data_IF_635665683179
#
_entry.id   IF_635665683179
#
_cell.length_a   1.000
_cell.length_b   1.000
_cell.length_c   1.000
_cell.angle_alpha   90.00
_cell.angle_beta   90.00
_cell.angle_gamma   90.00
#
_symmetry.space_group_name_H-M   'P 1'
#
loop_
_entity.id
_entity.type
_entity.pdbx_description
1 polymer ?
#
# COMPACT_ATOMS: atom_id res chain seq x y z
N UNK A 1 -4.30 31.58 -80.32
CA UNK A 1 -6.00 31.22 -79.92
C UNK A 1 -5.56 29.99 -79.36
N UNK A 2 -7.13 29.30 -78.30
CA UNK A 2 -6.83 27.99 -77.79
C UNK A 2 -7.21 27.21 -78.74
N UNK A 3 -6.64 25.82 -78.54
CA UNK A 3 -7.56 25.08 -78.27
C UNK A 3 -6.52 23.99 -78.14
N UNK A 4 -7.49 22.50 -77.10
CA UNK A 4 -7.13 21.79 -76.35
C UNK A 4 -7.34 20.36 -77.20
N UNK A 5 -6.43 19.06 -77.11
CA UNK A 5 -6.96 17.96 -77.05
C UNK A 5 -5.72 17.14 -77.14
N UNK A 6 -4.80 16.43 -76.36
CA UNK A 6 -5.10 14.79 -75.83
C UNK A 6 -4.55 13.76 -76.60
N UNK A 7 -3.54 13.27 -76.65
CA UNK A 7 -3.47 11.73 -76.62
C UNK A 7 -2.05 11.37 -75.73
N UNK A 8 -3.19 10.23 -74.90
CA UNK A 8 -2.26 9.56 -74.22
C UNK A 8 -1.05 8.28 -74.18
N UNK A 9 -0.73 8.09 -72.84
CA UNK A 9 0.25 7.09 -72.94
C UNK A 9 0.58 6.93 -71.66
N UNK A 10 0.31 5.38 -71.01
CA UNK A 10 0.84 4.61 -70.37
C UNK A 10 1.23 5.24 -68.72
N UNK A 11 0.17 4.63 -67.91
CA UNK A 11 0.28 4.24 -66.10
C UNK A 11 1.83 3.40 -66.06
N UNK A 12 2.71 3.49 -65.22
CA UNK A 12 3.56 2.63 -64.54
C UNK A 12 3.67 2.91 -63.33
N UNK A 13 2.67 2.11 -62.34
CA UNK A 13 2.02 1.81 -61.07
C UNK A 13 3.40 1.16 -60.58
N UNK A 14 4.14 2.41 -59.46
CA UNK A 14 4.88 2.33 -58.55
C UNK A 14 3.94 2.75 -57.09
N UNK A 15 3.32 2.02 -56.46
CA UNK A 15 2.60 2.08 -54.89
C UNK A 15 3.69 0.93 -54.42
N UNK A 16 4.50 1.95 -53.66
CA UNK A 16 5.05 0.81 -52.60
C UNK A 16 4.13 0.40 -51.31
N UNK A 17 3.62 -0.49 -51.16
CA UNK A 17 2.79 -0.95 -50.11
C UNK A 17 3.94 -1.16 -49.26
N UNK A 18 4.50 -0.19 -48.54
CA UNK A 18 4.72 0.03 -47.22
C UNK A 18 4.03 -0.45 -45.89
N UNK A 19 3.84 -1.99 -46.27
CA UNK A 19 2.51 -2.33 -45.40
C UNK A 19 3.48 -1.80 -43.46
N UNK A 20 2.50 -1.37 -43.35
CA UNK A 20 2.99 -0.95 -41.55
C UNK A 20 2.22 -1.67 -40.76
N UNK A 21 3.45 -2.72 -40.72
CA UNK A 21 3.72 -3.35 -39.40
C UNK A 21 3.20 -2.38 -38.60
N UNK A 22 2.19 -2.05 -37.78
CA UNK A 22 1.75 -1.57 -36.31
C UNK A 22 1.78 -2.72 -35.82
N UNK A 23 2.84 -2.88 -35.29
CA UNK A 23 3.63 -3.55 -33.74
C UNK A 23 2.61 -3.45 -32.85
N UNK A 24 1.73 -4.42 -33.44
CA UNK A 24 0.71 -4.50 -32.05
C UNK A 24 1.77 -5.35 -30.93
N UNK A 25 2.10 -3.57 -29.98
CA UNK A 25 2.15 -3.86 -28.70
C UNK A 25 1.40 -4.80 -27.73
N UNK A 26 1.93 -6.13 -27.66
CA UNK A 26 1.12 -7.33 -26.96
C UNK A 26 0.76 -6.49 -25.99
N UNK A 27 -0.73 -6.05 -25.50
CA UNK A 27 -1.65 -5.51 -24.59
C UNK A 27 -1.31 -6.33 -23.26
N UNK A 28 -0.21 -6.14 -22.16
CA UNK A 28 0.41 -6.66 -21.49
C UNK A 28 -0.68 -6.69 -20.59
N UNK A 29 -0.94 -7.76 -19.01
CA UNK A 29 -1.75 -8.40 -18.71
C UNK A 29 -2.93 -9.22 -18.51
N UNK A 30 -3.42 -9.66 -18.01
CA UNK A 30 -4.58 -10.68 -17.59
C UNK A 30 -5.97 -9.90 -17.91
N UNK A 31 -6.88 -10.70 -18.95
CA UNK A 31 -8.30 -10.21 -18.85
C UNK A 31 -8.59 -9.66 -17.47
N UNK A 32 -8.58 -10.73 -16.42
CA UNK A 32 -8.95 -9.97 -15.25
C UNK A 32 -8.04 -9.12 -14.93
N UNK A 33 -7.22 -8.50 -14.78
CA UNK A 33 -6.51 -7.23 -14.83
C UNK A 33 -7.28 -6.39 -15.33
N UNK A 34 -7.06 -6.21 -16.55
CA UNK A 34 -8.03 -5.20 -17.46
C UNK A 34 -9.30 -4.93 -16.82
N UNK A 35 -10.27 -6.00 -16.75
CA UNK A 35 -11.50 -5.74 -16.32
C UNK A 35 -11.35 -5.14 -14.94
N UNK A 36 -10.36 -5.12 -13.85
CA UNK A 36 -10.22 -4.62 -12.58
C UNK A 36 -9.64 -3.22 -12.87
N UNK A 37 -8.91 -2.53 -13.52
CA UNK A 37 -8.75 -1.53 -13.53
C UNK A 37 -9.68 -0.78 -14.38
N UNK A 38 -10.66 -1.10 -15.01
CA UNK A 38 -11.83 -0.67 -15.86
C UNK A 38 -12.64 -0.14 -14.58
N UNK A 39 -12.82 -0.56 -13.50
CA UNK A 39 -13.19 -0.04 -12.65
C UNK A 39 -12.87 1.33 -11.98
N UNK A 40 -12.13 1.30 -12.18
CA UNK A 40 -11.16 2.90 -11.44
C UNK A 40 -12.34 3.98 -11.68
N UNK A 41 -12.60 4.66 -12.78
CA UNK A 41 -13.34 5.53 -12.96
C UNK A 41 -14.65 5.53 -11.65
N UNK A 42 -15.09 4.12 -11.86
CA UNK A 42 -16.17 3.97 -10.81
C UNK A 42 -16.29 4.04 -8.86
N UNK A 43 -15.36 3.58 -9.00
CA UNK A 43 -14.23 3.64 -7.30
C UNK A 43 -13.92 5.14 -7.13
N UNK A 44 -13.13 5.51 -8.10
CA UNK A 44 -13.56 7.71 -7.77
C UNK A 44 -14.10 8.04 -7.76
N UNK A 45 -15.63 7.58 -8.49
CA UNK A 45 -16.75 8.54 -8.37
C UNK A 45 -17.84 7.96 -6.98
N UNK A 46 -17.49 7.18 -6.75
CA UNK A 46 -17.85 6.54 -5.11
C UNK A 46 -17.63 6.84 -4.23
N UNK A 47 -16.16 7.17 -3.81
CA UNK A 47 -15.41 7.66 -3.19
C UNK A 47 -15.61 9.06 -2.98
N UNK A 48 -15.36 9.81 -4.13
CA UNK A 48 -15.92 11.08 -4.09
C UNK A 48 -17.49 11.33 -3.82
N UNK A 49 -18.32 10.80 -3.90
CA UNK A 49 -19.34 10.95 -3.42
C UNK A 49 -20.16 10.84 -2.18
N UNK A 50 -19.25 9.69 -1.47
CA UNK A 50 -19.46 9.53 -0.01
C UNK A 50 -18.88 10.66 0.53
N UNK A 51 -17.50 10.51 -0.11
CA UNK A 51 -17.20 11.75 0.88
C UNK A 51 -17.80 13.03 1.21
N UNK A 52 -18.16 13.45 -0.12
CA UNK A 52 -19.48 14.76 -0.33
C UNK A 52 -20.69 14.49 0.71
N UNK A 53 -21.33 13.76 0.90
CA UNK A 53 -22.06 13.23 1.71
C UNK A 53 -22.05 12.79 3.20
N UNK A 54 -20.24 13.20 3.76
CA UNK A 54 -20.03 13.19 5.36
C UNK A 54 -19.97 11.78 5.42
N UNK A 55 -19.85 10.53 4.41
CA UNK A 55 -19.85 9.21 4.65
C UNK A 55 -18.23 8.71 4.89
N UNK A 56 -17.28 9.39 5.85
CA UNK A 56 -16.04 9.01 5.66
C UNK A 56 -15.29 7.93 5.40
N UNK A 57 -16.07 7.00 6.35
CA UNK A 57 -15.70 5.69 6.42
C UNK A 57 -15.89 4.97 5.32
N UNK A 58 -16.43 4.74 4.98
CA UNK A 58 -17.18 4.87 3.14
C UNK A 58 -16.57 4.79 2.44
N UNK A 59 -15.77 6.68 1.92
CA UNK A 59 -15.38 6.90 1.06
C UNK A 59 -13.72 6.56 1.43
N UNK A 60 -13.71 6.04 2.58
CA UNK A 60 -11.85 5.39 2.56
C UNK A 60 -11.72 4.57 2.23
N UNK A 61 -13.28 3.60 2.12
CA UNK A 61 -13.30 2.25 1.52
C UNK A 61 -12.98 2.18 0.00
N UNK A 62 -13.59 3.06 -0.51
CA UNK A 62 -13.27 3.40 -2.26
C UNK A 62 -12.22 4.02 -2.24
N UNK A 63 -11.78 4.89 -1.74
CA UNK A 63 -10.07 5.16 -1.70
C UNK A 63 -9.06 4.63 -1.51
N UNK A 64 -9.41 3.76 -0.43
CA UNK A 64 -8.19 2.45 -0.49
C UNK A 64 -8.20 1.54 -1.55
N UNK A 65 -9.23 1.30 -2.32
CA UNK A 65 -9.35 0.35 -3.25
C UNK A 65 -8.94 1.01 -4.29
N UNK A 66 -9.45 2.43 -4.63
CA UNK A 66 -8.22 3.59 -5.89
C UNK A 66 -6.90 3.27 -5.50
N UNK A 67 -6.57 3.36 -3.91
CA UNK A 67 -5.13 2.85 -4.50
C UNK A 67 -4.54 1.86 -4.96
N UNK A 68 -5.37 0.73 -4.49
CA UNK A 68 -5.01 -0.71 -4.80
C UNK A 68 -4.97 -0.62 -6.53
N UNK A 69 -6.14 -0.49 -7.31
CA UNK A 69 -6.37 -0.15 -8.63
C UNK A 69 -5.01 0.54 -9.12
N UNK A 70 -4.80 1.73 -8.43
CA UNK A 70 -3.80 2.73 -9.15
C UNK A 70 -2.15 2.25 -9.15
N UNK A 71 -2.18 1.55 -7.83
CA UNK A 71 -0.87 1.05 -8.50
C UNK A 71 -0.61 -0.50 -9.16
N UNK A 72 -1.64 -1.01 -9.19
CA UNK A 72 -1.83 -2.25 -9.77
C UNK A 72 -1.93 -1.93 -11.53
N UNK A 73 -2.79 -1.42 -11.61
CA UNK A 73 -3.08 -0.84 -13.34
C UNK A 73 -1.77 -0.04 -13.17
N UNK A 74 -0.69 0.94 -12.71
CA UNK A 74 0.04 1.62 -12.62
C UNK A 74 1.47 0.71 -13.04
N UNK A 75 2.10 -0.20 -12.52
CA UNK A 75 2.51 -1.07 -12.46
C UNK A 75 1.99 -2.24 -14.07
N UNK A 76 1.14 -2.73 -14.45
CA UNK A 76 0.81 -3.66 -15.42
C UNK A 76 0.78 -2.69 -16.27
N UNK A 77 0.28 -1.62 -16.91
CA UNK A 77 -0.59 -0.66 -17.74
C UNK A 77 0.44 0.34 -17.50
N UNK A 78 1.07 0.87 -16.92
CA UNK A 78 1.75 2.46 -16.75
C UNK A 78 1.00 3.33 -16.74
N UNK A 79 -0.25 2.93 -16.25
CA UNK A 79 -1.39 4.13 -15.83
C UNK A 79 -2.32 3.48 -14.81
N UNK A 80 -2.89 4.16 -14.13
CA UNK A 80 -2.85 5.82 -14.12
C UNK A 80 -1.30 6.37 -13.48
N UNK A 81 -0.94 7.24 -14.01
CA UNK A 81 0.05 7.75 -13.37
C UNK A 81 0.68 7.97 -11.71
N UNK A 82 1.67 8.49 -11.21
CA UNK A 82 2.12 8.38 -10.14
C UNK A 82 1.24 9.46 -9.03
N UNK A 83 0.80 10.89 -9.69
CA UNK A 83 -0.07 11.90 -9.59
C UNK A 83 -1.05 11.69 -9.40
N UNK A 84 -1.91 10.52 -9.86
CA UNK A 84 -3.34 9.34 -9.84
C UNK A 84 -3.35 9.15 -8.24
N UNK A 85 -1.81 8.14 -8.15
CA UNK A 85 -1.43 7.44 -6.80
C UNK A 85 -1.32 8.09 -5.74
N UNK A 86 -0.70 9.36 -5.97
CA UNK A 86 -0.69 10.18 -4.81
C UNK A 86 -1.91 11.05 -4.32
N UNK A 87 -2.58 11.02 -5.72
CA UNK A 87 -3.91 11.48 -5.18
C UNK A 87 -5.33 10.71 -4.41
N UNK A 88 -5.13 9.27 -4.68
CA UNK A 88 -5.70 8.49 -4.13
C UNK A 88 -5.24 8.12 -2.16
N UNK A 89 -3.68 8.40 -2.25
CA UNK A 89 -3.31 8.55 -0.64
C UNK A 89 -3.48 9.93 -0.10
N UNK A 90 -3.65 10.83 -0.59
CA UNK A 90 -4.13 12.01 0.12
C UNK A 90 -5.61 11.77 0.40
N UNK A 91 -6.58 11.46 -0.40
CA UNK A 91 -7.84 10.92 -0.38
C UNK A 91 -8.51 9.99 0.50
N UNK A 92 -7.64 9.02 0.66
CA UNK A 92 -7.67 8.31 2.19
C UNK A 92 -6.99 8.97 3.27
N UNK A 93 -6.27 9.76 3.44
CA UNK A 93 -5.62 10.40 4.47
C UNK A 93 -6.51 11.74 5.02
N UNK A 94 -7.20 12.14 4.12
CA UNK A 94 -8.56 13.39 3.99
C UNK A 94 -9.54 12.60 4.64
N UNK A 95 -10.21 11.69 4.28
CA UNK A 95 -11.38 10.42 5.42
C UNK A 95 -10.78 10.56 6.70
N UNK A 96 -9.57 9.79 7.17
CA UNK A 96 -9.32 10.13 8.39
C UNK A 96 -8.79 11.08 9.13
N UNK A 97 -8.42 12.24 8.19
CA UNK A 97 -8.47 13.75 8.85
C UNK A 97 -10.32 13.80 9.47
N UNK A 98 -10.91 13.68 8.74
CA UNK A 98 -12.43 14.25 8.72
C UNK A 98 -13.12 13.24 10.13
N UNK A 99 -12.58 12.31 10.39
CA UNK A 99 -12.98 11.19 11.47
C UNK A 99 -11.89 11.29 12.67
N UNK A 100 -11.04 12.39 12.41
CA UNK A 100 -10.52 12.93 13.30
C UNK A 100 -9.49 11.62 13.81
N UNK A 101 -9.07 10.54 13.22
CA UNK A 101 -7.85 9.68 13.07
C UNK A 101 -6.33 9.99 12.27
N UNK A 102 -5.69 11.42 13.68
CA UNK A 102 -5.07 12.24 13.13
C UNK A 102 -3.58 11.05 12.81
N UNK A 103 -3.23 9.98 13.57
CA UNK A 103 -1.89 8.92 13.36
C UNK A 103 -2.27 8.40 11.80
N UNK A 104 -3.18 7.82 11.98
CA UNK A 104 -4.02 6.90 10.71
C UNK A 104 -3.15 7.80 9.37
N UNK A 105 -4.59 9.23 9.26
CA UNK A 105 -3.76 10.29 8.22
C UNK A 105 -2.42 10.53 8.30
N UNK A 106 -1.59 10.79 8.78
CA UNK A 106 -0.26 10.85 9.13
C UNK A 106 0.48 9.58 8.16
N UNK A 107 0.21 8.24 8.41
CA UNK A 107 0.36 7.16 7.46
C UNK A 107 0.55 7.11 6.66
N UNK A 108 -0.67 7.58 5.94
CA UNK A 108 -1.21 8.06 4.67
C UNK A 108 -0.42 9.05 3.56
N UNK A 109 -0.37 10.01 4.29
CA UNK A 109 0.70 11.54 4.00
C UNK A 109 2.12 11.26 3.86
N UNK A 110 2.79 9.72 4.41
CA UNK A 110 3.81 9.65 4.62
C UNK A 110 4.51 8.62 3.47
N UNK A 111 3.43 8.21 2.54
CA UNK A 111 3.56 7.62 0.89
C UNK A 111 4.23 8.45 0.23
N UNK A 112 3.88 9.89 0.42
CA UNK A 112 4.23 10.95 -0.91
C UNK A 112 4.54 12.02 0.27
N UNK A 113 5.63 12.14 0.61
CA UNK A 113 6.02 13.20 2.29
C UNK A 113 6.10 14.72 0.89
N UNK A 114 7.21 14.15 0.03
CA UNK A 114 7.83 15.47 -1.06
C UNK A 114 6.50 15.83 -1.77
N UNK A 115 5.20 15.24 -2.06
CA UNK A 115 4.78 15.76 -3.11
C UNK A 115 3.73 17.23 -2.10
N UNK A 116 3.20 17.91 -3.06
CA UNK A 116 2.47 19.64 -2.94
C UNK A 116 1.00 19.05 -2.13
N UNK A 117 0.20 18.13 -2.59
CA UNK A 117 -0.86 18.22 -1.67
C UNK A 117 -0.66 17.15 -0.29
N UNK A 118 0.63 16.09 -0.37
CA UNK A 118 0.50 15.81 1.07
C UNK A 118 1.17 16.62 1.85
N UNK A 119 2.09 17.71 1.47
CA UNK A 119 2.73 18.51 2.70
C UNK A 119 1.85 19.47 2.70
N UNK A 120 0.64 19.93 2.11
CA UNK A 120 -0.71 20.84 2.21
C UNK A 120 -1.65 20.00 3.64
N UNK A 121 -1.91 18.69 2.85
CA UNK A 121 -2.65 18.28 3.90
C UNK A 121 -2.36 18.06 5.34
N UNK A 122 -0.69 17.63 5.34
CA UNK A 122 0.10 17.03 6.37
C UNK A 122 -0.44 18.74 7.55
N UNK A 123 -0.03 19.80 6.95
CA UNK A 123 0.02 20.99 7.65
C UNK A 123 -1.08 21.00 8.54
N UNK A 124 -2.59 20.58 7.61
CA UNK A 124 -3.51 20.36 8.39
C UNK A 124 -4.02 19.49 10.05
N UNK A 125 -2.57 18.84 10.59
CA UNK A 125 -2.78 17.74 11.41
C UNK A 125 -2.02 18.39 12.64
N UNK A 126 -1.51 20.26 12.31
CA UNK A 126 -0.93 20.68 13.52
C UNK A 126 -1.60 21.03 14.63
N UNK A 127 -2.83 21.11 14.76
CA UNK A 127 -3.52 21.39 15.29
C UNK A 127 -4.39 20.39 16.49
N UNK A 128 -4.36 18.86 15.86
CA UNK A 128 -5.20 18.11 16.41
C UNK A 128 -4.38 17.11 17.26
N UNK A 129 -4.65 17.19 18.47
CA UNK A 129 -4.06 16.14 19.37
C UNK A 129 -3.65 14.82 19.05
N UNK A 130 -2.76 14.08 19.09
CA UNK A 130 -2.31 12.68 18.85
C UNK A 130 -1.77 12.51 20.43
N UNK A 131 -2.43 11.52 21.25
CA UNK A 131 -1.65 11.04 21.72
C UNK A 131 -0.94 9.65 21.80
N UNK A 132 0.00 9.72 22.16
CA UNK A 132 1.42 8.38 21.60
C UNK A 132 1.21 8.04 23.17
N UNK A 133 0.73 6.94 23.89
CA UNK A 133 0.76 6.73 24.79
C UNK A 133 2.02 6.90 25.37
N UNK A 134 1.83 6.61 27.06
CA UNK A 134 3.59 6.53 27.64
C UNK A 134 3.66 5.17 27.54
N UNK A 135 3.63 4.72 27.20
CA UNK A 135 4.03 2.79 26.53
C UNK A 135 4.04 2.68 25.73
N UNK A 136 4.21 1.55 25.24
CA UNK A 136 4.69 1.05 23.82
C UNK A 136 3.28 0.25 23.04
N UNK A 137 2.24 0.29 23.99
CA UNK A 137 1.25 -0.43 23.92
C UNK A 137 0.15 0.45 22.65
N UNK A 138 -0.07 -0.38 21.38
CA UNK A 138 -0.81 0.23 20.36
C UNK A 138 -0.86 -0.43 19.03
N UNK A 139 -1.50 -0.11 17.92
CA UNK A 139 -1.04 -0.91 16.55
C UNK A 139 -0.30 0.22 15.65
N UNK A 140 0.52 -0.10 15.05
CA UNK A 140 1.64 -0.19 14.61
C UNK A 140 1.47 -0.71 12.65
N UNK A 141 1.57 0.28 12.09
CA UNK A 141 1.63 0.38 10.67
C UNK A 141 3.10 0.36 9.44
N UNK A 142 3.00 -0.77 9.05
CA UNK A 142 4.14 -0.41 8.07
C UNK A 142 3.46 -0.81 6.34
N UNK A 143 3.33 0.16 5.30
CA UNK A 143 3.21 -0.07 3.90
C UNK A 143 3.07 -1.41 3.47
N UNK A 144 2.48 -2.29 2.80
CA UNK A 144 2.52 -3.16 2.17
C UNK A 144 2.20 -3.28 0.58
N UNK A 145 2.42 -2.09 0.14
CA UNK A 145 1.56 -1.92 -0.98
C UNK A 145 -0.26 -2.15 -1.24
N UNK A 146 -0.89 -1.91 -2.09
CA UNK A 146 -2.15 -1.99 -2.88
C UNK A 146 -3.04 -1.58 -1.51
N UNK A 147 -3.02 -0.66 -1.24
CA UNK A 147 -3.43 0.21 -0.12
C UNK A 147 -3.73 -0.34 1.19
N UNK A 148 -2.88 -1.80 1.27
CA UNK A 148 -2.61 -2.49 2.46
C UNK A 148 -1.10 -2.00 3.27
N UNK A 149 -1.96 -2.39 4.80
CA UNK A 149 -0.92 -2.25 5.60
C UNK A 149 -0.07 -3.67 6.51
N UNK A 150 1.34 -4.06 6.44
CA UNK A 150 1.72 -5.08 7.64
C UNK A 150 0.98 -4.32 9.00
N UNK A 151 0.63 -4.90 9.52
CA UNK A 151 -0.20 -4.43 11.23
C UNK A 151 0.95 -5.11 12.22
N UNK A 152 1.79 -4.18 13.08
CA UNK A 152 2.07 -5.29 14.27
C UNK A 152 1.04 -4.25 15.23
N UNK A 153 0.34 -5.32 16.49
CA UNK A 153 0.05 -5.07 17.57
C UNK A 153 0.45 -5.36 18.95
N UNK A 154 0.57 -4.09 19.66
CA UNK A 154 1.33 -4.65 21.03
C UNK A 154 0.04 -4.42 22.12
N UNK A 155 0.29 -5.50 23.31
CA UNK A 155 -0.86 -5.06 24.63
C UNK A 155 0.51 -5.34 25.41
N UNK A 156 -0.24 -4.84 26.50
CA UNK A 156 0.06 -5.25 27.90
C UNK A 156 0.22 -6.83 28.24
N UNK A 157 0.91 -7.31 28.35
CA UNK A 157 1.14 -9.06 29.45
C UNK A 157 1.59 -8.69 30.30
N UNK A 158 1.25 -8.42 31.82
CA UNK A 158 1.97 -8.70 33.08
C UNK A 158 3.22 -7.89 33.10
N UNK A 159 4.66 -7.82 33.26
CA UNK A 159 5.29 -7.32 32.89
C UNK A 159 5.99 -6.97 31.66
N UNK A 160 5.57 -7.91 30.44
CA UNK A 160 5.99 -8.18 29.32
C UNK A 160 4.86 -7.26 28.55
N UNK A 161 4.83 -7.49 26.81
CA UNK A 161 4.05 -7.46 26.08
C UNK A 161 3.49 -8.55 25.29
N UNK A 162 2.45 -8.61 24.69
CA UNK A 162 2.14 -9.09 23.70
C UNK A 162 1.98 -8.75 22.53
N UNK A 163 3.09 -9.25 21.84
CA UNK A 163 3.50 -8.72 19.86
C UNK A 163 2.47 -9.23 19.04
N UNK A 164 1.74 -8.72 18.39
CA UNK A 164 0.85 -9.62 17.47
C UNK A 164 1.27 -9.17 16.38
N UNK A 165 1.96 -9.59 15.09
CA UNK A 165 2.26 -9.41 13.73
C UNK A 165 1.10 -9.82 12.39
N UNK A 166 0.81 -9.18 11.78
CA UNK A 166 0.24 -9.70 10.42
C UNK A 166 0.95 -9.26 9.66
N UNK A 167 1.31 -10.24 8.83
CA UNK A 167 2.71 -9.43 7.79
C UNK A 167 1.75 -9.93 6.45
N UNK A 168 2.25 -8.91 5.40
CA UNK A 168 1.23 -9.21 3.87
C UNK A 168 3.25 -8.76 2.87
N UNK A 169 2.85 -9.72 1.76
CA UNK A 169 3.85 -9.64 0.65
C UNK A 169 2.82 -9.79 -0.60
N UNK A 170 2.80 -8.54 -1.58
CA UNK A 170 2.38 -8.13 -2.25
C UNK A 170 3.24 -9.00 -3.51
N UNK A 171 2.94 -10.35 -4.89
CA UNK A 171 3.62 -10.93 -5.40
C UNK A 171 3.20 -9.53 -6.79
N UNK A 172 3.80 -9.73 -8.16
CA UNK A 172 3.68 -9.45 -9.18
C UNK A 172 2.33 -9.38 -9.39
N UNK A 173 1.74 -10.06 -9.23
CA UNK A 173 0.13 -10.15 -9.92
C UNK A 173 -1.22 -10.16 -8.02
N UNK A 174 -0.39 -9.22 -7.10
CA UNK A 174 -0.73 -8.97 -6.05
C UNK A 174 -2.09 -8.37 -6.09
N UNK A 175 -2.47 -7.55 -7.13
CA UNK A 175 -3.81 -6.85 -6.90
C UNK A 175 -4.93 -8.04 -7.49
N UNK A 176 -4.76 -8.60 -8.46
CA UNK A 176 -5.55 -9.63 -9.08
C UNK A 176 -5.53 -11.25 -8.12
N UNK A 177 -4.15 -11.86 -7.49
CA UNK A 177 -4.46 -12.57 -6.32
C UNK A 177 -4.26 -12.59 -5.02
N UNK A 178 -3.96 -11.39 -4.69
CA UNK A 178 -4.00 -11.25 -3.16
C UNK A 178 -2.25 -11.12 -2.73
N UNK A 179 -2.11 -11.10 -1.49
CA UNK A 179 -0.59 -10.83 -0.77
C UNK A 179 -0.73 -12.20 -0.26
N UNK A 180 0.80 -12.84 -0.67
CA UNK A 180 1.19 -13.64 0.91
C UNK A 180 1.12 -13.21 1.92
N UNK A 181 0.38 -14.39 3.19
CA UNK A 181 0.01 -13.82 4.48
C UNK A 181 0.67 -14.68 5.48
N UNK A 182 1.66 -13.97 6.74
CA UNK A 182 2.01 -14.76 7.58
C UNK A 182 1.66 -13.82 8.81
N UNK A 183 1.98 -14.35 9.69
CA UNK A 183 0.85 -13.60 11.57
C UNK A 183 2.01 -14.58 12.52
N UNK A 184 2.29 -13.82 14.13
CA UNK A 184 2.50 -14.24 14.87
C UNK A 184 1.89 -13.76 15.83
N UNK A 185 2.08 -14.58 17.68
CA UNK A 185 1.60 -13.30 18.41
C UNK A 185 2.94 -14.44 19.59
N UNK A 186 3.48 -13.26 20.04
CA UNK A 186 4.47 -14.15 21.34
C UNK A 186 4.68 -13.01 22.28
N UNK A 187 4.38 -13.80 23.71
CA UNK A 187 4.88 -12.67 24.77
C UNK A 187 5.97 -12.50 24.80
N UNK A 188 6.65 -11.06 24.86
CA UNK A 188 8.17 -10.33 24.83
C UNK A 188 8.83 -9.55 25.80
N UNK A 189 9.39 -10.39 26.66
CA UNK A 189 9.95 -9.56 28.08
C UNK A 189 11.15 -7.95 27.23
N UNK A 190 10.68 -6.90 27.49
CA UNK A 190 11.38 -5.93 26.55
C UNK A 190 12.58 -5.40 27.64
N UNK A 191 13.73 -5.00 27.31
CA UNK A 191 14.55 -4.64 27.99
C UNK A 191 15.42 -3.11 27.55
N UNK A 192 15.43 -1.76 28.15
CA UNK A 192 16.06 -1.00 27.48
C UNK A 192 15.07 -0.66 25.85
N UNK A 193 13.90 -0.97 25.79
CA UNK A 193 13.21 -0.83 24.48
C UNK A 193 13.53 -1.84 23.36
N UNK A 194 14.35 -2.54 23.54
CA UNK A 194 14.43 -3.91 22.38
C UNK A 194 14.37 -5.61 23.29
N UNK A 195 13.46 -5.91 22.38
CA UNK A 195 12.93 -7.38 22.75
C UNK A 195 13.15 -8.40 21.57
N UNK A 196 13.20 -9.64 21.91
CA UNK A 196 13.15 -10.76 21.09
C UNK A 196 12.45 -11.67 21.00
N UNK A 197 11.82 -12.29 20.08
CA UNK A 197 11.50 -12.86 19.69
C UNK A 197 12.07 -14.43 19.33
N UNK A 198 12.19 -15.51 19.69
CA UNK A 198 12.36 -16.80 19.22
C UNK A 198 12.05 -17.79 18.53
N UNK A 199 11.78 -18.03 17.54
CA UNK A 199 11.10 -19.24 17.07
C UNK A 199 11.75 -20.22 16.51
N UNK A 200 11.11 -21.67 17.49
CA UNK A 200 12.19 -22.80 16.98
C UNK A 200 11.09 -23.66 16.39
N UNK A 201 11.46 -24.18 15.20
CA UNK A 201 10.61 -24.72 14.15
C UNK A 201 11.29 -26.02 13.06
N UNK A 202 10.82 -26.92 12.62
CA UNK A 202 11.22 -28.02 11.20
C UNK A 202 11.92 -27.13 10.52
N UNK A 203 12.60 -25.98 10.10
CA UNK A 203 12.24 -24.85 9.39
C UNK A 203 14.02 -24.14 9.71
N UNK A 204 13.90 -24.41 11.22
CA UNK A 204 14.94 -23.97 11.29
C UNK A 204 14.95 -22.69 12.64
N UNK A 205 15.51 -22.13 13.00
CA UNK A 205 15.94 -21.61 14.55
C UNK A 205 15.52 -20.10 13.40
N UNK A 206 14.28 -19.19 14.16
CA UNK A 206 14.33 -17.58 13.40
C UNK A 206 14.68 -16.99 14.86
N UNK A 207 15.13 -15.83 14.64
CA UNK A 207 15.30 -14.82 15.76
C UNK A 207 14.23 -13.33 14.95
N UNK A 208 13.47 -13.12 15.67
CA UNK A 208 12.62 -11.80 15.50
C UNK A 208 13.12 -10.03 16.40
N UNK A 209 13.95 -9.60 16.01
CA UNK A 209 14.29 -8.43 16.69
C UNK A 209 13.12 -7.90 17.09
N UNK A 210 13.38 -6.88 18.27
CA UNK A 210 12.02 -5.88 18.42
C UNK A 210 12.56 -4.72 19.26
N UNK A 211 12.72 -3.07 18.31
CA UNK A 211 13.03 -2.05 18.88
C UNK A 211 12.37 -1.10 18.72
N UNK A 212 12.09 0.30 19.97
CA UNK A 212 11.29 0.70 20.24
C UNK A 212 12.35 1.89 19.93
N UNK A 213 11.95 2.66 18.06
CA UNK A 213 13.76 3.69 18.04
C UNK A 213 13.12 5.01 18.39
N UNK A 214 11.93 5.55 18.18
CA UNK A 214 11.18 6.74 18.89
C UNK A 214 10.13 6.67 19.55
N UNK A 215 10.14 6.66 20.88
CA UNK A 215 8.88 7.03 21.90
C UNK A 215 8.17 8.13 21.91
N UNK A 216 8.48 9.15 21.41
CA UNK A 216 8.03 10.53 21.19
C UNK A 216 7.14 10.83 19.60
N UNK A 217 7.49 9.83 18.46
CA UNK A 217 6.73 9.57 17.81
C UNK A 217 6.36 7.98 17.30
N UNK A 218 7.11 7.05 17.68
CA UNK A 218 5.89 6.04 17.85
C UNK A 218 6.32 4.62 17.20
N UNK A 219 7.60 4.70 16.86
CA UNK A 219 8.43 3.95 15.69
C UNK A 219 8.82 2.40 16.57
N UNK A 220 8.10 1.53 16.25
CA UNK A 220 8.56 0.16 16.18
C UNK A 220 9.40 -0.77 15.02
N UNK A 221 10.65 -0.65 15.18
CA UNK A 221 11.67 -1.38 14.16
C UNK A 221 11.40 -3.28 14.59
N UNK A 222 11.48 -3.69 13.35
CA UNK A 222 11.47 -5.34 13.41
C UNK A 222 12.08 -5.94 12.63
N UNK A 223 12.87 -6.67 12.65
CA UNK A 223 13.92 -7.14 11.70
C UNK A 223 14.28 -8.89 12.09
N UNK A 224 13.78 -9.28 11.29
CA UNK A 224 14.40 -10.80 10.80
C UNK A 224 16.07 -10.47 10.88
N UNK A 225 17.24 -10.83 11.29
CA UNK A 225 18.45 -10.93 11.83
C UNK A 225 19.12 -11.62 10.34
N UNK A 226 20.59 -11.42 9.81
CA UNK A 226 20.43 -10.35 9.00
C UNK A 226 20.50 -11.34 7.70
N UNK A 227 20.59 -12.81 7.66
CA UNK A 227 20.53 -13.67 7.08
C UNK A 227 19.31 -14.00 6.04
N UNK A 228 17.80 -13.26 6.69
CA UNK A 228 16.53 -13.77 6.20
C UNK A 228 16.14 -14.73 6.03
N UNK A 229 16.27 -15.72 6.92
CA UNK A 229 15.91 -16.87 7.16
C UNK A 229 14.72 -17.18 7.22
N UNK A 230 13.68 -17.94 6.30
CA UNK A 230 12.05 -17.83 6.57
C UNK A 230 12.11 -18.05 7.91
N UNK A 231 11.29 -17.53 8.37
CA UNK A 231 10.38 -17.82 9.99
C UNK A 231 9.45 -18.37 9.87
N UNK A 232 8.88 -18.96 8.56
CA UNK A 232 7.50 -19.81 8.21
C UNK A 232 6.28 -19.00 8.15
N UNK A 233 6.78 -17.71 7.91
CA UNK A 233 4.79 -17.00 7.47
C UNK A 233 4.83 -17.26 6.11
N UNK A 234 4.97 -17.99 5.62
CA UNK A 234 4.96 -18.25 4.16
C UNK A 234 5.98 -17.32 3.28
N UNK A 235 5.56 -18.17 1.63
CA UNK A 235 6.49 -17.46 0.72
C UNK A 235 6.95 -16.10 0.73
N UNK A 236 7.82 -15.35 0.62
CA UNK A 236 8.43 -13.92 0.94
C UNK A 236 7.65 -13.24 1.91
N UNK A 237 7.30 -13.49 2.82
CA UNK A 237 6.76 -12.75 3.97
C UNK A 237 7.85 -12.37 5.06
N UNK A 238 8.46 -11.30 5.50
CA UNK A 238 9.06 -11.43 6.60
C UNK A 238 8.47 -10.24 7.12
N UNK A 239 8.99 -10.45 8.68
CA UNK A 239 8.86 -9.57 9.71
C UNK A 239 9.93 -8.42 10.13
N UNK A 240 10.10 -7.67 8.93
CA UNK A 240 10.93 -6.36 8.99
C UNK A 240 10.68 -5.24 8.94
N UNK A 241 11.42 -4.11 9.19
CA UNK A 241 11.14 -2.46 8.71
C UNK A 241 10.64 -1.73 9.77
N UNK A 242 10.29 -0.76 9.50
CA UNK A 242 9.77 0.30 10.53
C UNK A 242 8.64 0.32 10.57
N UNK A 243 7.92 0.57 11.53
CA UNK A 243 6.39 0.22 11.55
C UNK A 243 6.18 1.93 12.59
N UNK A 244 5.22 2.84 12.28
CA UNK A 244 4.93 3.81 12.63
C UNK A 244 3.77 3.91 13.21
N UNK A 245 3.72 3.92 14.56
CA UNK A 245 2.13 3.90 15.61
C UNK A 245 0.95 5.18 15.26
N UNK A 246 -0.04 4.34 14.82
CA UNK A 246 -1.57 4.53 14.38
C UNK A 246 -2.48 4.19 15.26
N UNK A 247 -1.99 4.42 16.55
CA UNK A 247 -2.97 3.93 17.50
C UNK A 247 -2.77 3.49 18.93
N UNK A 248 -2.66 4.19 19.84
CA UNK A 248 -2.84 4.02 21.33
C UNK A 248 -3.63 2.42 21.93
N UNK A 249 -4.04 2.06 21.41
CA UNK A 249 -5.17 1.32 21.31
C UNK A 249 -4.82 0.02 20.71
N UNK A 250 -4.35 -1.17 21.14
CA UNK A 250 -4.12 -2.45 20.45
C UNK A 250 -5.03 -3.13 19.33
N UNK A 251 -5.08 -3.27 18.11
CA UNK A 251 -6.05 -3.98 17.22
C UNK A 251 -5.76 -5.29 17.95
N UNK A 252 -7.04 -6.48 18.35
CA UNK A 252 -7.29 -7.45 18.32
C UNK A 252 -7.00 -8.40 17.29
N UNK A 253 -6.11 -9.13 16.96
CA UNK A 253 -5.94 -10.21 16.39
C UNK A 253 -6.88 -11.31 16.36
N UNK A 254 -8.39 -11.80 15.91
CA UNK A 254 -8.52 -13.00 16.14
C UNK A 254 -8.10 -14.06 15.56
N UNK A 255 -6.97 -14.31 16.04
CA UNK A 255 -6.52 -15.50 15.57
C UNK A 255 -7.01 -16.95 16.18
N UNK A 256 -8.07 -17.01 16.05
CA UNK A 256 -8.65 -18.46 16.32
C UNK A 256 -8.00 -19.60 15.64
N UNK A 257 -7.13 -20.42 16.42
CA UNK A 257 -6.35 -21.43 16.36
C UNK A 257 -7.92 -22.44 17.26
#
# INVERSE_FOLDING_TARGET
MKFMNVKFIIMLLTLHISANFFANAAESGSKLEKEMCAKLPVVIKKGDESYKAGEYAKARDYFTEQVSLSEGCGYVYGKPDQTATITAYNNVALSYIKEGDKLKALAWLSLAPNDKKSKFNYSLLKSMPASVGPDMVGTYWKYAGFGSWNVASVEKHGNDYLISLNLLYFGLMGMAYGPNIGDISQVVTMKDDDGLIKLTGEEGNCEISIKFIDKDNGILKIDTNPDRKECGFGHNVYAHGDFIRVSNRSTPFDIGY
#
